data_IF_310025180937
#
_entry.id   IF_310025180937
#
_cell.length_a   1.000
_cell.length_b   1.000
_cell.length_c   1.000
_cell.angle_alpha   90.00
_cell.angle_beta   90.00
_cell.angle_gamma   90.00
#
_symmetry.space_group_name_H-M   'P 1'
#
loop_
_entity.id
_entity.type
_entity.pdbx_description
1 polymer ?
#
# COMPACT_ATOMS: atom_id res chain seq x y z
N UNK A 1 4.42 3.04 20.95
CA UNK A 1 3.73 3.72 19.54
C UNK A 1 2.15 2.84 19.42
N UNK A 2 1.43 3.57 19.26
CA UNK A 2 0.48 3.10 18.42
C UNK A 2 -0.29 2.94 17.24
N UNK A 3 -0.67 1.69 17.15
CA UNK A 3 -1.24 1.20 16.01
C UNK A 3 -2.39 1.29 15.67
N UNK A 4 -3.11 2.22 14.77
CA UNK A 4 -4.12 2.57 14.42
C UNK A 4 -4.89 1.45 13.15
N UNK A 5 -6.07 0.97 13.33
CA UNK A 5 -6.32 0.09 11.72
C UNK A 5 -7.22 1.66 11.28
N UNK A 6 -6.47 1.22 9.62
CA UNK A 6 -6.67 2.47 8.66
C UNK A 6 -8.68 2.26 8.14
N UNK A 7 -8.74 3.00 7.92
CA UNK A 7 -10.38 2.97 7.39
C UNK A 7 -10.12 2.36 5.87
N UNK A 8 -10.44 1.43 4.97
CA UNK A 8 -10.63 0.98 3.73
C UNK A 8 -11.52 1.94 2.99
N UNK A 9 -12.31 2.57 3.51
CA UNK A 9 -13.39 3.30 2.83
C UNK A 9 -13.10 4.90 2.51
N UNK A 10 -11.52 4.90 2.98
CA UNK A 10 -11.19 6.30 3.24
C UNK A 10 -10.63 6.32 1.60
N UNK A 11 -10.58 7.67 0.83
CA UNK A 11 -9.98 7.29 -0.45
C UNK A 11 -8.44 8.23 -0.13
N UNK A 12 -8.03 8.62 0.78
CA UNK A 12 -6.82 8.87 1.11
C UNK A 12 -6.28 7.23 1.17
N UNK A 13 -6.76 6.20 1.90
CA UNK A 13 -5.94 4.86 2.14
C UNK A 13 -6.39 4.49 0.74
N UNK A 14 -7.05 4.23 -0.04
CA UNK A 14 -6.77 3.61 -1.38
C UNK A 14 -6.36 4.39 -2.10
N UNK A 15 -5.63 5.74 -2.46
CA UNK A 15 -4.74 6.59 -2.72
C UNK A 15 -3.22 5.98 -2.63
N UNK A 16 -3.06 5.77 -1.18
CA UNK A 16 -1.82 5.42 -0.43
C UNK A 16 -1.82 3.74 -1.20
N UNK A 17 -2.76 3.39 -1.48
CA UNK A 17 -2.30 1.48 -2.17
C UNK A 17 -2.16 1.45 -3.41
N UNK A 18 -2.80 2.29 -4.27
CA UNK A 18 -3.07 2.41 -5.32
C UNK A 18 -1.27 3.24 -6.16
N UNK A 19 -1.12 4.14 -5.44
CA UNK A 19 0.24 4.23 -5.67
C UNK A 19 1.65 3.48 -4.74
N UNK A 20 1.38 2.64 -4.13
CA UNK A 20 2.17 1.65 -3.81
C UNK A 20 2.57 0.29 -4.88
N UNK A 21 1.36 -0.03 -5.48
CA UNK A 21 1.01 -1.07 -6.61
C UNK A 21 2.01 -0.19 -8.08
N UNK A 22 1.85 1.46 -8.15
CA UNK A 22 2.06 2.07 -9.20
C UNK A 22 3.63 2.07 -8.83
N UNK A 23 4.39 2.27 -7.73
CA UNK A 23 5.54 2.61 -7.19
C UNK A 23 6.27 1.25 -7.62
N UNK A 24 5.78 0.02 -7.06
CA UNK A 24 6.52 -1.30 -7.16
C UNK A 24 6.69 -1.50 -9.07
N UNK A 25 5.70 -1.65 -10.27
CA UNK A 25 5.68 -1.80 -11.11
C UNK A 25 6.73 -0.90 -11.65
N UNK A 26 6.92 0.57 -11.37
CA UNK A 26 7.85 1.52 -12.12
C UNK A 26 8.99 0.64 -11.68
N UNK A 27 9.19 -0.17 -10.53
CA UNK A 27 10.63 -0.19 -10.16
C UNK A 27 10.86 -1.69 -10.19
N UNK A 28 10.13 -2.41 -10.87
CA UNK A 28 11.02 -4.41 -11.15
C UNK A 28 9.73 -4.06 -12.40
N UNK A 29 9.60 -3.48 -12.99
CA UNK A 29 8.22 -3.24 -14.50
C UNK A 29 7.69 -4.86 -13.89
N UNK A 30 6.78 -4.65 -13.13
CA UNK A 30 5.89 -5.41 -13.06
C UNK A 30 4.35 -5.12 -14.18
N UNK A 31 3.05 -5.40 -13.90
CA UNK A 31 2.38 -5.37 -14.87
C UNK A 31 0.95 -5.68 -13.52
N UNK A 32 1.13 -5.50 -12.40
CA UNK A 32 0.27 -5.60 -11.21
C UNK A 32 -0.79 -4.42 -11.43
N UNK A 33 -2.24 -4.61 -10.98
CA UNK A 33 -3.09 -4.53 -11.45
C UNK A 33 -4.02 -3.73 -9.80
N UNK A 34 -4.45 -2.47 -9.63
CA UNK A 34 -4.69 -2.11 -8.37
C UNK A 34 -6.31 -2.56 -8.51
N UNK A 35 -6.92 -3.41 -7.21
CA UNK A 35 -8.69 -3.09 -7.28
C UNK A 35 -8.65 -2.35 -6.12
N UNK A 36 -8.22 -2.96 -4.91
CA UNK A 36 -8.34 -2.27 -3.67
C UNK A 36 -7.56 -2.43 -1.80
N UNK A 37 -7.60 -1.37 -1.28
CA UNK A 37 -7.13 -1.66 -0.28
C UNK A 37 -8.30 -2.22 0.40
N UNK A 38 -7.71 -3.93 1.07
CA UNK A 38 -8.81 -4.89 1.93
C UNK A 38 -8.81 -4.54 3.38
N UNK A 39 -7.26 -4.03 3.59
CA UNK A 39 -7.77 -3.96 5.20
C UNK A 39 -5.59 -3.15 4.91
N UNK A 40 -5.79 -2.86 6.83
CA UNK A 40 -4.11 -1.99 6.65
C UNK A 40 -4.04 -1.49 8.26
N UNK A 41 -2.95 -1.40 8.78
CA UNK A 41 -2.68 -0.40 9.74
C UNK A 41 -1.79 0.52 9.34
N UNK A 42 -2.07 1.44 10.84
CA UNK A 42 -0.97 2.80 10.41
C UNK A 42 -0.50 3.12 11.88
N UNK A 43 1.13 3.87 11.93
CA UNK A 43 1.39 3.83 12.52
C UNK A 43 2.68 5.17 12.63
N UNK A 44 2.90 5.96 13.99
CA UNK A 44 3.06 6.79 14.11
C UNK A 44 4.40 7.01 14.45
N UNK A 45 5.58 7.07 13.73
CA UNK A 45 7.21 6.65 14.42
C UNK A 45 7.72 7.31 13.46
N UNK A 46 7.77 8.80 13.93
CA UNK A 46 9.14 9.77 13.26
C UNK A 46 8.26 10.37 12.06
N UNK A 47 6.86 9.79 11.74
CA UNK A 47 6.55 10.13 10.51
C UNK A 47 5.27 9.07 10.26
N UNK A 48 4.77 8.48 9.42
CA UNK A 48 3.31 7.75 9.35
C UNK A 48 3.59 6.53 8.60
N UNK A 49 3.68 5.14 8.75
CA UNK A 49 3.85 4.02 8.14
C UNK A 49 2.75 3.11 7.86
N UNK A 50 2.32 2.99 6.96
CA UNK A 50 1.29 2.10 6.67
C UNK A 50 1.80 0.71 6.17
N UNK A 51 1.03 -0.03 6.74
CA UNK A 51 1.08 -1.29 6.25
C UNK A 51 -0.14 -2.02 5.78
N UNK A 52 -0.12 -2.05 4.62
CA UNK A 52 -1.74 -2.10 3.70
C UNK A 52 -1.54 -3.72 2.96
N UNK A 53 -2.74 -4.08 3.65
CA UNK A 53 -3.25 -5.17 2.17
C UNK A 53 -4.01 -4.84 1.18
N UNK A 54 -3.35 -4.82 0.00
CA UNK A 54 -3.82 -4.51 -1.45
C UNK A 54 -4.46 -5.79 -2.18
N UNK A 55 -5.54 -5.78 -2.36
CA UNK A 55 -6.44 -6.55 -3.70
C UNK A 55 -5.61 -6.17 -4.65
N UNK A 56 -5.45 -7.35 -5.56
CA UNK A 56 -4.76 -6.39 -7.04
C UNK A 56 -4.67 -7.74 -7.96
N UNK A 57 -4.64 -7.41 -9.12
CA UNK A 57 -4.02 -8.62 -10.33
C UNK A 57 -3.01 -8.21 -10.86
N UNK A 58 -2.76 -9.59 -10.47
CA UNK A 58 -1.00 -9.72 -10.67
C UNK A 58 -0.89 -9.49 -12.54
N UNK A 59 0.16 -10.16 -13.24
CA UNK A 59 0.68 -9.78 -14.40
C UNK A 59 -0.41 -10.72 -15.30
N UNK A 60 -0.50 -11.79 -14.76
CA UNK A 60 -1.45 -12.53 -15.41
C UNK A 60 -2.84 -12.41 -15.75
N UNK A 61 -3.22 -11.35 -14.50
CA UNK A 61 -4.71 -11.03 -14.85
C UNK A 61 -5.32 -11.75 -13.32
N UNK A 62 -4.75 -12.41 -12.81
CA UNK A 62 -5.33 -13.16 -11.63
C UNK A 62 -5.44 -12.36 -10.34
N UNK A 63 -6.63 -12.55 -9.60
CA UNK A 63 -6.88 -11.95 -8.07
C UNK A 63 -5.64 -12.74 -7.33
N UNK A 64 -4.93 -11.57 -6.60
CA UNK A 64 -3.65 -11.64 -5.89
C UNK A 64 -3.40 -10.64 -4.84
N UNK A 65 -3.49 -11.42 -3.48
CA UNK A 65 -3.44 -9.96 -2.04
C UNK A 65 -1.67 -9.91 -2.26
N UNK A 66 -1.29 -8.35 -2.27
CA UNK A 66 -0.14 -7.90 -1.66
C UNK A 66 -0.04 -7.21 -0.37
N UNK A 67 0.96 -7.51 0.40
CA UNK A 67 1.20 -6.62 1.39
C UNK A 67 2.39 -5.61 1.08
N UNK A 68 1.93 -4.23 1.35
CA UNK A 68 2.30 -3.01 0.83
C UNK A 68 2.98 -2.10 1.93
N UNK A 69 4.32 -1.53 2.61
CA UNK A 69 4.55 -0.95 3.29
C UNK A 69 4.64 0.23 2.92
N UNK A 70 4.33 1.25 3.11
CA UNK A 70 4.56 2.66 2.56
C UNK A 70 5.14 3.61 3.97
N UNK A 71 5.78 4.54 3.63
CA UNK A 71 5.86 5.11 4.63
C UNK A 71 6.03 6.99 4.22
N UNK A 72 5.79 7.98 5.26
CA UNK A 72 5.22 9.10 4.42
C UNK A 72 5.96 10.13 6.28
N UNK A 73 7.09 10.74 5.23
CA UNK A 73 7.39 12.16 6.36
C UNK A 73 6.64 12.34 7.35
N UNK A 74 5.70 13.36 6.29
CA UNK A 74 4.79 14.28 7.45
C UNK A 74 3.50 13.81 6.41
N UNK A 75 2.34 13.86 6.99
CA UNK A 75 1.04 14.17 6.92
C UNK A 75 0.68 15.17 5.38
N UNK A 76 0.13 14.49 4.17
CA UNK A 76 0.51 14.97 3.13
C UNK A 76 1.37 14.99 1.81
N UNK A 77 2.87 14.66 2.85
CA UNK A 77 4.44 14.87 2.08
C UNK A 77 4.41 13.62 0.88
N UNK A 78 5.67 13.56 0.76
CA UNK A 78 6.03 12.62 -0.45
C UNK A 78 5.95 11.34 0.27
N UNK A 79 5.12 10.50 -0.13
CA UNK A 79 5.19 8.62 -0.15
C UNK A 79 6.55 8.26 -0.47
N UNK A 80 6.84 7.05 -0.06
CA UNK A 80 8.20 6.10 -0.12
C UNK A 80 7.91 4.75 -0.07
N UNK A 81 8.35 3.93 -0.63
CA UNK A 81 8.05 2.34 -0.86
C UNK A 81 8.60 1.73 0.26
N UNK A 82 8.55 1.06 0.85
CA UNK A 82 9.65 0.49 2.23
C UNK A 82 9.83 -1.05 1.48
N UNK A 83 8.28 -1.41 1.40
CA UNK A 83 8.47 -3.08 1.00
C UNK A 83 7.09 -3.25 0.07
N UNK A 84 7.02 -4.12 -0.87
CA UNK A 84 5.55 -5.18 -1.47
C UNK A 84 6.30 -6.47 -1.84
N UNK A 85 5.33 -7.16 -0.84
CA UNK A 85 5.65 -8.58 -1.33
C UNK A 85 3.95 -9.31 -1.56
N UNK A 86 3.82 -10.28 -1.89
CA UNK A 86 2.87 -11.07 -1.84
C UNK A 86 2.14 -11.39 -0.50
N UNK A 87 0.90 -11.57 -0.26
CA UNK A 87 0.05 -11.47 0.97
C UNK A 87 -0.44 -13.12 0.80
N UNK A 88 0.26 -13.93 1.80
CA UNK A 88 -0.46 -15.41 1.74
C UNK A 88 -1.66 -15.43 2.48
#
# INVERSE_FOLDING_TARGET
>A
MASQVVDINDPGTQKIGSWAVAEHNKQTNDNIKFNKVVSGKSDFSLGIRFDLIIDASNSEGKNAKYQAEVYQKKYGGQLSLVSFSSAN
#
